data_IF_394644146739
#
_entry.id   IF_394644146739
#
_cell.length_a   1.000
_cell.length_b   1.000
_cell.length_c   1.000
_cell.angle_alpha   90.00
_cell.angle_beta   90.00
_cell.angle_gamma   90.00
#
_symmetry.space_group_name_H-M   'P 1'
#
loop_
_entity.id
_entity.type
_entity.pdbx_description
1 polymer ?
#
# COMPACT_ATOMS: atom_id res chain seq x y z
N UNK A 1 -35.07 -23.84 -12.92
CA UNK A 1 -34.36 -24.55 -11.62
C UNK A 1 -33.06 -24.19 -12.30
N UNK A 2 -31.85 -23.63 -11.35
CA UNK A 2 -31.87 -22.67 -10.17
C UNK A 2 -31.08 -21.42 -10.75
N UNK A 3 -31.77 -20.41 -10.91
CA UNK A 3 -30.67 -18.55 -10.47
C UNK A 3 -30.71 -18.79 -9.07
N UNK A 4 -29.41 -19.06 -8.01
CA UNK A 4 -29.27 -19.54 -6.97
C UNK A 4 -28.55 -17.73 -6.62
N UNK A 5 -29.52 -16.72 -6.19
CA UNK A 5 -28.95 -16.14 -4.72
C UNK A 5 -28.06 -15.08 -4.88
N UNK A 6 -28.13 -14.06 -6.32
CA UNK A 6 -26.85 -13.04 -5.98
C UNK A 6 -28.45 -12.01 -4.89
N UNK A 7 -27.48 -11.76 -3.37
CA UNK A 7 -28.52 -11.11 -2.84
C UNK A 7 -28.80 -9.83 -3.13
N UNK A 8 -29.57 -9.40 -3.05
CA UNK A 8 -30.01 -7.96 -3.44
C UNK A 8 -29.74 -6.85 -2.29
N UNK A 9 -29.12 -7.16 -1.16
CA UNK A 9 -28.35 -5.82 -1.00
C UNK A 9 -27.25 -5.73 -0.46
N UNK A 10 -26.50 -5.82 -1.85
CA UNK A 10 -24.89 -5.40 -2.42
C UNK A 10 -25.39 -4.39 -2.91
N UNK A 11 -26.43 -3.99 -3.36
CA UNK A 11 -26.77 -2.60 -4.26
C UNK A 11 -27.46 -1.61 -3.21
N UNK A 12 -26.96 -1.05 -2.24
CA UNK A 12 -26.92 0.47 -1.65
C UNK A 12 -26.37 1.46 -1.53
N UNK A 13 -24.84 1.28 -1.42
CA UNK A 13 -23.98 1.99 -1.22
C UNK A 13 -23.01 1.96 -1.40
N UNK A 14 -22.22 2.46 -2.62
CA UNK A 14 -20.81 1.96 -3.17
C UNK A 14 -19.54 2.50 -2.39
N UNK A 15 -19.47 1.93 -1.11
CA UNK A 15 -18.47 1.78 -0.17
C UNK A 15 -18.84 2.02 1.49
N UNK A 16 -18.21 1.03 2.18
CA UNK A 16 -18.51 0.75 3.43
C UNK A 16 -17.79 2.01 3.90
N UNK A 17 -18.46 2.75 5.04
CA UNK A 17 -17.93 3.59 5.81
C UNK A 17 -17.52 4.83 5.39
N UNK A 18 -18.97 5.27 3.61
CA UNK A 18 -18.55 6.48 3.35
C UNK A 18 -19.02 7.73 4.04
N UNK A 19 -17.75 8.94 3.55
CA UNK A 19 -18.50 10.12 4.25
C UNK A 19 -19.63 10.92 3.58
N UNK A 20 -20.24 11.71 4.89
CA UNK A 20 -21.43 12.59 4.26
C UNK A 20 -21.28 13.33 3.27
N UNK A 21 -21.93 14.07 2.54
CA UNK A 21 -21.79 15.03 1.18
C UNK A 21 -20.86 15.95 1.62
N UNK A 22 -20.72 16.82 2.87
CA UNK A 22 -20.20 18.16 2.89
C UNK A 22 -18.78 17.51 2.84
N UNK A 23 -18.14 16.93 3.65
CA UNK A 23 -17.16 15.71 3.78
C UNK A 23 -16.19 15.24 2.78
N UNK A 24 -16.96 15.02 1.82
CA UNK A 24 -17.33 14.61 0.79
C UNK A 24 -16.60 15.72 -0.60
N UNK A 25 -17.43 16.65 -0.04
CA UNK A 25 -17.12 17.67 -0.85
C UNK A 25 -16.28 18.85 -0.89
N UNK A 26 -15.63 18.88 0.18
CA UNK A 26 -14.25 19.55 1.45
C UNK A 26 -12.84 18.09 0.43
N UNK A 27 -13.48 17.44 0.87
CA UNK A 27 -12.21 16.65 0.14
C UNK A 27 -12.40 16.56 -1.24
N UNK A 28 -13.07 16.22 -1.90
CA UNK A 28 -13.40 16.96 -3.35
C UNK A 28 -12.35 17.65 -3.83
N UNK A 29 -12.26 19.40 -3.03
CA UNK A 29 -11.97 20.39 -3.59
C UNK A 29 -10.03 20.49 -3.75
N UNK A 30 -9.45 19.50 -2.77
CA UNK A 30 -8.17 19.37 -2.67
C UNK A 30 -8.01 17.98 -3.66
N UNK A 31 -8.54 17.73 -4.05
CA UNK A 31 -8.55 15.80 -4.64
C UNK A 31 -8.09 15.09 -3.61
N UNK A 32 -8.71 14.88 -2.33
CA UNK A 32 -8.36 14.20 -1.71
C UNK A 32 -6.68 14.05 -0.96
N UNK A 33 -6.64 15.31 -0.99
CA UNK A 33 -4.89 15.00 -1.27
C UNK A 33 -4.67 15.10 0.81
N UNK A 34 -5.38 15.79 1.60
CA UNK A 34 -5.19 16.31 3.16
C UNK A 34 -5.91 14.68 3.53
N UNK A 35 -6.85 14.01 2.87
CA UNK A 35 -7.33 12.86 3.60
C UNK A 35 -6.89 11.62 3.46
N UNK A 36 -5.74 11.31 2.33
CA UNK A 36 -5.03 10.71 2.19
C UNK A 36 -3.96 10.32 3.28
N UNK A 37 -3.24 12.19 3.31
CA UNK A 37 -2.06 12.23 4.50
C UNK A 37 -2.53 12.26 5.52
N UNK A 38 -4.19 12.31 6.56
CA UNK A 38 -4.75 11.88 7.64
C UNK A 38 -4.20 10.82 7.56
N UNK A 39 -5.50 9.32 6.62
CA UNK A 39 -4.82 8.15 6.58
C UNK A 39 -3.31 7.74 6.78
N UNK A 40 -1.94 8.08 6.35
CA UNK A 40 -1.04 8.01 6.31
C UNK A 40 -0.57 8.64 7.63
N UNK A 41 -0.80 9.30 8.41
CA UNK A 41 -0.52 9.56 9.91
C UNK A 41 -1.11 8.84 11.24
N UNK A 42 -2.55 8.22 10.53
CA UNK A 42 -3.39 7.39 11.40
C UNK A 42 -3.05 6.34 11.35
N UNK A 43 -3.13 5.03 9.97
CA UNK A 43 -2.66 4.31 9.72
C UNK A 43 -1.44 3.68 9.05
N UNK A 44 -0.30 4.35 8.52
CA UNK A 44 0.35 4.56 8.11
C UNK A 44 0.60 3.87 6.67
N UNK A 45 -0.16 3.80 6.31
CA UNK A 45 -0.94 3.47 4.52
C UNK A 45 0.00 4.88 3.67
N UNK A 46 0.93 4.77 2.64
CA UNK A 46 1.87 6.05 1.99
C UNK A 46 0.47 6.44 0.95
N UNK A 47 0.30 8.03 0.97
CA UNK A 47 -0.44 8.45 0.35
C UNK A 47 0.29 8.19 -1.24
N UNK A 48 -0.51 8.11 -1.91
CA UNK A 48 0.01 7.71 -3.78
C UNK A 48 -1.08 8.50 -4.44
N UNK A 49 -0.67 9.19 -5.38
CA UNK A 49 -1.40 10.14 -6.69
C UNK A 49 -1.42 9.02 -7.94
N UNK A 50 -2.47 9.56 -8.51
CA UNK A 50 -3.25 9.37 -9.73
C UNK A 50 -2.74 10.13 -10.62
N UNK A 51 -2.04 10.03 -11.51
CA UNK A 51 -1.82 11.06 -12.90
C UNK A 51 -2.71 10.84 -13.86
N UNK A 52 -3.23 11.66 -14.61
CA UNK A 52 -2.95 11.15 -16.24
C UNK A 52 -2.38 12.56 -17.14
N UNK A 53 -0.94 11.87 -17.60
CA UNK A 53 0.11 13.08 -18.06
C UNK A 53 0.91 13.23 -16.93
N UNK A 54 0.97 14.23 -16.59
CA UNK A 54 1.69 15.03 -15.48
C UNK A 54 0.71 15.78 -14.31
N UNK A 55 -0.56 15.80 -14.77
CA UNK A 55 -1.66 16.21 -13.96
C UNK A 55 -2.21 14.88 -13.07
N UNK A 56 -2.31 15.37 -11.40
CA UNK A 56 -2.80 14.64 -10.72
C UNK A 56 -4.29 14.48 -10.61
N UNK A 57 -4.91 13.64 -10.35
CA UNK A 57 -6.27 13.83 -10.58
C UNK A 57 -7.23 13.33 -9.48
N UNK A 58 -6.26 12.16 -8.93
CA UNK A 58 -7.10 11.75 -7.46
C UNK A 58 -5.70 11.52 -6.77
N UNK A 59 -5.60 12.02 -5.05
CA UNK A 59 -4.69 11.31 -4.00
C UNK A 59 -5.68 10.40 -3.43
N UNK A 60 -5.25 9.21 -2.83
CA UNK A 60 -5.84 8.13 -2.22
C UNK A 60 -4.18 7.36 -1.46
N UNK A 61 -4.85 6.36 0.16
CA UNK A 61 -3.69 6.19 0.22
C UNK A 61 -4.34 4.35 0.15
N UNK A 62 -2.97 3.42 -0.30
CA UNK A 62 -3.39 2.34 -0.71
C UNK A 62 -2.45 0.94 0.46
N UNK A 63 -3.55 0.15 0.67
CA UNK A 63 -2.82 -1.41 1.40
C UNK A 63 -1.67 -2.20 0.42
N UNK A 64 -1.35 -3.12 0.89
CA UNK A 64 -0.53 -3.93 0.82
C UNK A 64 -1.46 -4.81 -0.17
N UNK A 65 -2.88 -5.23 -0.30
CA UNK A 65 -3.67 -6.08 -0.49
C UNK A 65 -4.70 -5.59 -0.95
N UNK A 66 -4.37 -4.97 -2.21
CA UNK A 66 -5.57 -4.38 -2.96
C UNK A 66 -6.98 -3.28 -2.85
N UNK A 67 -6.24 -2.67 -1.32
CA UNK A 67 -7.56 -1.97 -0.87
C UNK A 67 -6.36 -0.55 -1.26
N UNK A 68 -7.78 0.40 -1.57
CA UNK A 68 -7.17 1.68 -1.79
C UNK A 68 -8.59 2.53 -0.84
N UNK A 69 -8.06 3.34 -0.14
CA UNK A 69 -8.88 4.16 0.72
C UNK A 69 -9.28 5.71 0.30
N UNK A 70 -10.14 6.39 0.33
CA UNK A 70 -10.56 7.20 -0.41
C UNK A 70 -12.00 7.53 0.53
N UNK A 71 -12.19 8.69 0.40
CA UNK A 71 -13.49 9.85 1.27
C UNK A 71 -14.61 9.35 0.29
N UNK A 72 -14.67 8.69 -0.83
CA UNK A 72 -15.93 8.06 -1.46
C UNK A 72 -16.55 6.52 -0.84
N UNK A 73 -15.33 5.63 0.02
CA UNK A 73 -15.22 4.77 0.60
C UNK A 73 -13.99 4.18 0.79
N UNK A 74 -14.00 2.46 0.73
CA UNK A 74 -13.19 1.55 0.15
C UNK A 74 -12.90 0.52 -1.00
N UNK A 75 -11.90 0.44 -1.51
CA UNK A 75 -12.34 0.16 -3.00
C UNK A 75 -11.08 -0.74 -3.00
N UNK A 76 -11.38 -2.14 -3.83
CA UNK A 76 -9.70 -2.65 -4.91
C UNK A 76 -9.79 -1.83 -5.72
N UNK A 77 -8.47 -2.02 -5.96
CA UNK A 77 -7.86 -0.71 -7.25
C UNK A 77 -8.30 -1.37 -8.44
N UNK A 78 -8.71 -2.21 -9.12
CA UNK A 78 -9.70 -2.28 -9.97
C UNK A 78 -11.31 -1.27 -9.98
N UNK A 79 -12.10 -1.74 -8.88
CA UNK A 79 -13.48 -0.96 -8.68
C UNK A 79 -12.98 0.83 -8.39
N UNK A 80 -12.07 1.22 -7.51
CA UNK A 80 -11.54 2.34 -7.72
C UNK A 80 -11.29 2.98 -8.70
N UNK A 81 -10.54 2.83 -9.64
CA UNK A 81 -10.38 3.05 -11.05
C UNK A 81 -11.58 3.32 -11.86
N UNK A 82 -12.30 2.21 -12.21
CA UNK A 82 -13.74 2.17 -12.85
C UNK A 82 -14.64 3.06 -12.07
N UNK A 83 -14.50 3.50 -10.57
CA UNK A 83 -16.12 4.25 -10.00
C UNK A 83 -15.42 5.93 -9.67
N UNK A 84 -14.05 5.63 -9.64
CA UNK A 84 -13.64 6.95 -9.26
C UNK A 84 -12.63 7.55 -9.88
N UNK A 85 -11.97 6.92 -10.81
CA UNK A 85 -10.49 7.70 -11.46
C UNK A 85 -11.32 7.70 -12.86
N UNK A 86 -11.93 6.96 -13.43
CA UNK A 86 -11.90 6.74 -14.67
C UNK A 86 -13.27 7.88 -15.22
N UNK A 87 -14.59 7.88 -14.14
CA UNK A 87 -15.32 8.87 -14.11
C UNK A 87 -14.79 10.50 -13.97
N UNK A 88 -13.92 10.61 -13.13
CA UNK A 88 -13.24 11.85 -12.66
C UNK A 88 -12.47 12.54 -14.24
N UNK A 89 -11.94 11.41 -14.91
CA UNK A 89 -11.06 11.91 -16.47
C UNK A 89 -11.71 12.07 -17.50
N UNK A 90 -12.75 10.87 -17.49
CA UNK A 90 -13.71 11.38 -18.53
C UNK A 90 -14.59 12.80 -18.30
N UNK A 91 -15.20 13.17 -17.48
CA UNK A 91 -15.76 14.61 -17.14
C UNK A 91 -14.75 16.28 -17.21
N UNK A 92 -13.31 14.92 -17.11
CA UNK A 92 -12.77 16.25 -17.72
C UNK A 92 -12.53 16.42 -19.59
N UNK A 93 -12.67 17.23 -20.59
CA UNK A 93 -12.26 17.31 -22.01
C UNK A 93 -11.12 18.08 -22.50
N UNK A 94 -10.11 18.53 -21.41
CA UNK A 94 -8.92 19.43 -22.03
C UNK A 94 -8.08 18.58 -21.82
N UNK A 95 -7.70 17.30 -21.42
CA UNK A 95 -6.45 16.70 -21.30
C UNK A 95 -5.03 17.61 -22.54
N UNK A 96 -4.10 17.21 -21.95
CA UNK A 96 -3.19 18.13 -22.54
C UNK A 96 -2.40 17.08 -23.80
N UNK A 97 -1.52 17.53 -24.52
CA UNK A 97 -1.14 16.01 -25.83
C UNK A 97 -0.19 15.07 -24.94
N UNK A 98 0.40 15.99 -23.78
CA UNK A 98 1.63 15.01 -23.75
C UNK A 98 0.98 13.79 -22.54
N UNK A 99 -0.60 14.24 -22.23
CA UNK A 99 -1.49 12.93 -21.27
C UNK A 99 -1.99 11.94 -22.14
N UNK A 100 -1.35 12.19 -23.60
CA UNK A 100 -1.74 11.10 -24.49
C UNK A 100 -0.44 10.05 -24.94
N UNK A 101 -0.76 8.58 -24.63
CA UNK A 101 0.01 7.71 -25.50
C UNK A 101 -0.31 6.90 -26.92
N UNK A 102 -0.06 6.64 -27.54
CA UNK A 102 -0.41 6.60 -28.65
C UNK A 102 -1.82 6.31 -29.06
N UNK A 103 -2.51 7.62 -28.44
CA UNK A 103 -4.12 8.22 -28.94
C UNK A 103 -4.80 7.67 -27.34
N UNK A 104 -4.36 7.15 -26.55
CA UNK A 104 -4.76 6.91 -25.04
C UNK A 104 -4.35 7.99 -23.90
N UNK A 105 -5.27 8.15 -23.23
CA UNK A 105 -4.63 8.35 -22.39
C UNK A 105 -4.00 7.91 -20.78
N UNK A 106 -2.60 8.05 -20.65
CA UNK A 106 -1.72 7.48 -19.84
C UNK A 106 -2.02 7.98 -18.02
N UNK A 107 -2.65 7.07 -17.65
CA UNK A 107 -3.15 7.02 -16.49
C UNK A 107 -1.78 6.02 -15.71
N UNK A 108 -1.57 6.81 -14.77
CA UNK A 108 -0.68 5.91 -13.92
C UNK A 108 -0.32 6.41 -12.35
N UNK A 109 -0.01 5.65 -11.43
CA UNK A 109 0.14 5.75 -10.46
C UNK A 109 1.63 5.97 -9.87
N UNK A 110 1.84 6.75 -8.54
CA UNK A 110 3.09 7.26 -7.96
C UNK A 110 3.17 6.85 -6.39
N UNK A 111 3.47 6.15 -5.66
CA UNK A 111 3.52 6.19 -4.40
C UNK A 111 4.52 7.77 -3.85
N UNK A 112 4.18 8.49 -3.41
CA UNK A 112 4.81 9.94 -2.89
C UNK A 112 4.90 9.64 -1.17
N UNK A 113 3.99 9.31 -0.17
CA UNK A 113 3.83 9.39 1.19
C UNK A 113 4.04 11.35 1.39
N UNK A 114 3.62 11.23 2.83
CA UNK A 114 3.68 12.50 2.94
C UNK A 114 5.11 13.30 2.71
N UNK A 115 6.09 12.78 3.02
CA UNK A 115 7.53 13.33 2.16
C UNK A 115 7.42 14.17 1.13
N UNK A 116 7.06 13.26 -0.46
CA UNK A 116 6.43 13.66 -1.50
C UNK A 116 5.72 14.72 -1.97
N UNK A 117 4.52 15.06 -0.60
CA UNK A 117 3.27 16.12 -0.83
C UNK A 117 4.32 16.99 0.17
N UNK A 118 5.42 16.99 1.06
CA UNK A 118 5.69 17.87 1.58
C UNK A 118 7.32 18.51 1.01
N UNK A 119 7.73 18.10 -0.02
CA UNK A 119 8.72 18.16 -1.10
C UNK A 119 7.96 18.92 -2.15
N UNK A 120 6.59 18.64 -2.50
CA UNK A 120 6.29 19.60 -3.38
C UNK A 120 5.29 20.76 -2.91
N UNK A 121 5.59 21.18 -1.67
CA UNK A 121 5.27 22.25 -1.21
C UNK A 121 3.37 22.31 -0.52
N UNK A 122 3.04 21.07 -0.26
CA UNK A 122 1.22 21.12 -1.02
C UNK A 122 0.78 20.34 0.62
N UNK A 123 1.85 20.60 1.66
CA UNK A 123 0.96 20.44 2.90
C UNK A 123 0.44 21.55 3.85
N UNK A 124 -1.15 21.29 4.42
CA UNK A 124 -1.63 22.44 4.75
C UNK A 124 -1.97 21.76 6.01
N UNK A 125 -1.41 22.07 6.99
CA UNK A 125 -1.27 21.32 8.91
C UNK A 125 -3.09 21.32 9.27
N UNK A 126 -3.15 22.86 8.91
CA UNK A 126 -4.82 23.02 9.40
C UNK A 126 -5.69 22.11 8.77
N UNK A 127 -5.62 21.88 7.21
CA UNK A 127 -6.27 21.05 6.38
C UNK A 127 -6.47 19.23 6.99
N UNK A 128 -5.14 18.92 7.17
CA UNK A 128 -4.84 17.51 7.57
C UNK A 128 -5.55 17.28 8.64
N UNK A 129 -5.62 18.31 9.92
CA UNK A 129 -6.52 17.87 11.55
C UNK A 129 -7.48 18.28 11.17
N UNK A 130 -8.50 18.62 10.20
CA UNK A 130 -9.89 18.72 10.31
C UNK A 130 -9.98 16.75 9.33
N UNK A 131 -9.36 17.12 8.07
CA UNK A 131 -9.23 15.76 7.54
C UNK A 131 -9.04 14.39 8.95
N UNK A 132 -8.20 15.01 9.51
CA UNK A 132 -7.98 13.38 10.70
C UNK A 132 -9.11 13.55 11.86
N UNK A 133 -9.90 14.69 12.22
CA UNK A 133 -11.25 14.84 13.09
C UNK A 133 -12.02 14.41 12.32
N UNK A 134 -12.05 14.69 11.31
CA UNK A 134 -13.42 13.80 10.24
C UNK A 134 -13.00 12.31 10.41
N UNK A 135 -11.72 11.82 9.91
CA UNK A 135 -11.54 10.41 10.03
C UNK A 135 -12.03 9.59 11.61
N UNK A 136 -11.42 10.23 12.42
CA UNK A 136 -11.83 9.68 13.95
C UNK A 136 -13.53 9.94 13.80
N UNK A 137 -14.10 10.77 13.90
CA UNK A 137 -15.49 10.91 13.89
C UNK A 137 -16.42 9.58 13.05
N UNK A 138 -15.70 9.40 12.01
CA UNK A 138 -16.57 8.12 11.25
C UNK A 138 -15.43 7.05 12.00
N UNK A 139 -15.90 6.38 12.87
CA UNK A 139 -15.06 5.07 13.30
C UNK A 139 -15.40 3.83 12.47
N UNK A 140 -16.44 3.79 11.80
CA UNK A 140 -17.16 2.77 10.85
C UNK A 140 -15.87 2.56 10.23
N UNK A 141 -15.62 3.75 9.23
CA UNK A 141 -14.50 3.89 8.05
C UNK A 141 -13.69 3.55 8.72
N UNK A 142 -12.95 3.81 9.51
CA UNK A 142 -11.11 3.90 10.18
C UNK A 142 -11.22 2.37 11.07
N UNK A 143 -12.17 1.62 11.19
CA UNK A 143 -12.17 0.84 12.33
C UNK A 143 -11.97 -0.77 10.86
N UNK A 144 -11.93 -0.28 9.75
CA UNK A 144 -12.16 -1.17 8.20
C UNK A 144 -10.66 -0.64 7.67
N UNK A 145 -9.73 0.40 7.60
CA UNK A 145 -8.60 0.68 7.41
C UNK A 145 -7.46 0.21 8.42
N UNK A 146 -6.72 -1.27 8.60
CA UNK A 146 -6.16 -1.51 9.43
C UNK A 146 -4.85 -0.63 8.95
N UNK A 147 -3.76 -1.31 10.74
CA UNK A 147 -2.69 -0.65 10.72
C UNK A 147 -1.73 -1.34 9.73
N UNK A 148 -0.92 -0.39 9.04
CA UNK A 148 0.04 -0.95 8.11
C UNK A 148 0.86 -1.57 9.14
N UNK A 149 1.71 -3.28 8.84
CA UNK A 149 2.53 -3.58 9.53
C UNK A 149 4.05 -3.22 9.89
N UNK A 150 4.90 -3.08 10.77
CA UNK A 150 6.09 -2.69 11.05
C UNK A 150 7.12 -3.73 10.47
N UNK A 151 8.35 -3.12 9.71
CA UNK A 151 8.38 -1.69 10.12
C UNK A 151 8.02 -0.69 8.64
N UNK A 152 7.41 0.18 9.15
CA UNK A 152 6.85 1.35 8.00
C UNK A 152 8.24 2.06 7.70
N UNK A 153 8.29 1.70 6.37
CA UNK A 153 9.15 2.24 5.85
C UNK A 153 8.72 3.58 5.10
N UNK A 154 9.80 4.60 4.78
CA UNK A 154 8.86 6.13 3.89
C UNK A 154 8.45 5.60 2.73
N UNK A 155 7.95 6.15 2.21
CA UNK A 155 7.16 6.03 0.49
C UNK A 155 8.35 6.22 -0.79
N UNK A 156 9.23 6.76 -0.64
CA UNK A 156 10.41 6.63 -1.77
C UNK A 156 10.89 4.83 -1.10
N UNK A 157 11.09 4.87 -0.27
CA UNK A 157 11.66 2.91 -0.27
C UNK A 157 11.16 2.40 -0.66
N UNK A 158 9.66 2.39 -0.22
CA UNK A 158 8.57 1.57 -0.64
C UNK A 158 7.91 1.58 -2.64
N UNK A 159 8.87 2.95 -3.22
CA UNK A 159 8.71 2.98 -4.49
C UNK A 159 9.68 2.34 -5.21
N UNK A 160 10.68 2.69 -4.35
CA UNK A 160 12.12 2.13 -4.77
C UNK A 160 12.39 0.67 -5.28
N UNK A 161 11.86 -0.27 -3.85
CA UNK A 161 11.59 -1.64 -3.76
C UNK A 161 10.45 -2.05 -4.25
N UNK A 162 9.49 -1.51 -4.95
CA UNK A 162 8.46 -2.12 -5.55
C UNK A 162 8.25 -2.47 -6.80
N UNK A 163 8.21 -3.08 -7.26
CA UNK A 163 8.20 -3.23 -9.05
C UNK A 163 9.56 -3.29 -9.40
N UNK A 164 10.21 -4.29 -9.62
CA UNK A 164 11.09 -4.60 -10.41
C UNK A 164 12.34 -4.42 -9.36
N UNK A 165 12.33 -3.71 -8.13
CA UNK A 165 13.21 -3.50 -7.21
C UNK A 165 12.77 -4.39 -5.90
N UNK A 166 12.24 -5.02 -6.07
CA UNK A 166 11.43 -6.68 -4.97
C UNK A 166 12.76 -7.24 -4.87
N UNK A 167 13.57 -7.87 -5.99
CA UNK A 167 14.61 -9.06 -5.73
C UNK A 167 15.15 -8.38 -4.97
N UNK A 168 16.03 -7.33 -5.25
CA UNK A 168 17.11 -6.86 -4.29
C UNK A 168 16.45 -6.60 -3.21
N UNK A 169 15.20 -5.84 -2.70
CA UNK A 169 14.97 -5.95 -1.32
C UNK A 169 14.68 -7.52 -0.56
N UNK A 170 14.31 -8.01 -0.89
CA UNK A 170 13.86 -9.34 -0.53
C UNK A 170 15.45 -10.15 -0.10
N UNK A 171 16.63 -10.46 -0.83
CA UNK A 171 17.82 -10.35 -1.23
C UNK A 171 18.49 -9.82 0.34
N UNK A 172 18.32 -8.52 0.53
CA UNK A 172 18.56 -8.01 1.50
C UNK A 172 18.30 -8.19 2.58
N UNK A 173 16.61 -8.46 2.60
CA UNK A 173 15.70 -9.09 4.15
C UNK A 173 16.16 -10.06 4.45
N UNK A 174 16.41 -11.18 3.17
CA UNK A 174 16.98 -12.34 3.77
C UNK A 174 18.47 -12.26 4.24
N UNK A 175 19.35 -11.48 3.99
CA UNK A 175 20.62 -11.35 4.53
C UNK A 175 20.52 -11.30 5.99
N UNK A 176 19.58 -10.32 6.35
CA UNK A 176 19.39 -9.00 7.88
C UNK A 176 18.80 -10.07 8.51
N UNK A 177 17.58 -10.83 8.13
CA UNK A 177 17.05 -11.95 9.11
C UNK A 177 17.41 -13.44 9.04
N UNK A 178 18.32 -13.93 8.45
CA UNK A 178 18.25 -15.16 7.96
C UNK A 178 17.57 -16.24 7.48
N UNK A 179 16.48 -15.47 6.77
CA UNK A 179 14.87 -16.55 6.76
C UNK A 179 15.68 -16.34 5.37
N UNK A 180 14.65 -17.45 4.33
CA UNK A 180 14.95 -17.74 2.77
C UNK A 180 14.07 -16.68 2.15
N UNK A 181 14.36 -16.22 1.50
CA UNK A 181 14.09 -14.99 -0.05
C UNK A 181 13.22 -16.30 -0.79
N UNK A 182 12.21 -15.95 -1.63
CA UNK A 182 11.83 -16.54 -2.32
C UNK A 182 10.96 -15.54 -3.72
N UNK A 183 10.57 -16.04 -4.72
CA UNK A 183 9.69 -15.88 -5.56
C UNK A 183 8.63 -16.06 -5.82
N UNK A 184 7.77 -15.65 -5.48
CA UNK A 184 6.27 -15.93 -5.87
C UNK A 184 5.73 -16.02 -7.16
N UNK A 185 5.38 -17.01 -7.23
CA UNK A 185 4.98 -17.48 -9.00
C UNK A 185 3.53 -17.84 -9.18
N UNK A 186 3.23 -16.99 -10.33
CA UNK A 186 1.80 -17.16 -10.51
C UNK A 186 1.31 -18.44 -11.06
N UNK A 187 0.52 -19.39 -10.34
CA UNK A 187 -0.26 -20.47 -11.26
C UNK A 187 -1.55 -20.37 -11.10
N UNK A 188 -2.06 -19.25 -10.72
CA UNK A 188 -3.66 -18.74 -11.77
C UNK A 188 -3.88 -17.29 -11.16
N UNK A 189 -4.58 -16.90 -12.41
CA UNK A 189 -4.73 -14.99 -11.83
C UNK A 189 -6.21 -14.86 -11.48
N UNK A 190 -6.65 -13.95 -10.82
CA UNK A 190 -8.23 -13.73 -10.38
C UNK A 190 -8.87 -13.23 -11.46
N UNK A 191 -9.94 -13.27 -11.59
CA UNK A 191 -11.17 -13.08 -12.35
C UNK A 191 -10.92 -11.94 -12.65
N UNK A 192 -11.00 -11.18 -13.84
CA UNK A 192 -11.43 -9.51 -14.38
C UNK A 192 -9.41 -9.01 -14.14
N UNK A 193 -8.45 -9.90 -14.19
CA UNK A 193 -7.46 -9.52 -14.06
C UNK A 193 -6.49 -9.80 -15.55
N UNK A 194 -6.38 -8.81 -16.29
CA UNK A 194 -5.52 -9.01 -17.73
C UNK A 194 -4.21 -8.92 -17.32
N UNK A 195 -3.09 -9.82 -17.07
CA UNK A 195 -2.13 -9.35 -16.92
C UNK A 195 -0.73 -10.53 -17.94
N UNK A 196 -0.46 -9.37 -19.25
CA UNK A 196 0.86 -9.72 -19.85
C UNK A 196 2.01 -10.05 -19.31
N UNK A 197 2.57 -11.19 -19.18
CA UNK A 197 3.62 -11.58 -19.12
C UNK A 197 4.37 -12.26 -17.45
N UNK A 198 5.13 -12.47 -17.04
CA UNK A 198 5.77 -13.52 -15.93
C UNK A 198 5.90 -12.76 -14.46
N UNK A 199 4.41 -12.77 -14.21
CA UNK A 199 4.35 -11.56 -12.99
C UNK A 199 4.71 -12.58 -11.87
N UNK A 200 6.16 -11.98 -11.17
CA UNK A 200 6.75 -12.40 -10.41
C UNK A 200 6.84 -11.41 -8.77
N UNK A 201 6.79 -11.61 -7.80
CA UNK A 201 7.38 -10.83 -6.52
C UNK A 201 8.33 -11.48 -5.66
N UNK A 202 9.21 -11.27 -5.72
CA UNK A 202 10.24 -11.11 -4.33
C UNK A 202 9.91 -11.29 -3.05
N UNK A 203 10.10 -12.05 -1.57
CA UNK A 203 9.72 -12.01 -0.38
C UNK A 203 10.13 -12.70 0.40
N UNK A 204 10.64 -12.42 1.43
CA UNK A 204 10.76 -13.28 2.39
C UNK A 204 9.88 -14.02 3.19
N UNK A 205 9.96 -15.48 2.93
CA UNK A 205 9.11 -16.61 3.90
C UNK A 205 9.64 -16.40 4.92
N UNK A 206 8.14 -16.55 6.29
CA UNK A 206 8.62 -16.67 7.51
C UNK A 206 8.09 -18.33 7.92
N UNK A 207 8.66 -19.00 9.33
CA UNK A 207 8.50 -20.11 9.32
C UNK A 207 6.98 -20.27 9.49
N UNK A 208 6.19 -19.21 10.21
CA UNK A 208 4.47 -19.07 10.28
C UNK A 208 3.79 -19.23 8.82
N UNK A 209 4.24 -19.00 7.75
CA UNK A 209 3.71 -19.68 6.62
C UNK A 209 3.22 -17.46 6.09
N UNK A 210 3.63 -16.64 6.92
CA UNK A 210 4.04 -15.36 6.49
C UNK A 210 4.53 -15.07 5.79
N UNK A 211 4.84 -13.79 5.22
CA UNK A 211 5.67 -13.16 4.16
C UNK A 211 6.02 -11.81 4.60
N UNK A 212 7.32 -11.45 4.80
CA UNK A 212 7.66 -9.82 4.75
C UNK A 212 8.23 -9.64 3.09
N UNK A 213 7.62 -7.81 3.19
CA UNK A 213 8.46 -7.52 1.82
C UNK A 213 8.43 -5.69 1.96
N UNK A 214 8.56 -5.19 1.53
CA UNK A 214 9.12 -3.84 1.44
C UNK A 214 7.54 -2.97 2.21
N UNK A 215 6.62 -3.26 2.23
CA UNK A 215 5.46 -3.30 2.82
C UNK A 215 5.11 -3.79 4.55
N UNK A 216 5.82 -4.86 4.93
CA UNK A 216 6.13 -5.34 5.97
C UNK A 216 5.37 -6.81 5.80
N UNK A 217 5.77 -7.25 7.16
CA UNK A 217 5.21 -8.54 7.63
C UNK A 217 3.94 -8.61 7.46
N UNK A 218 3.29 -9.55 6.57
CA UNK A 218 1.78 -9.95 6.47
C UNK A 218 1.31 -11.40 5.54
N UNK A 219 0.02 -12.02 6.17
CA UNK A 219 -0.19 -13.09 5.20
C UNK A 219 0.02 -13.21 4.10
N UNK A 220 0.31 -14.32 3.18
CA UNK A 220 1.18 -14.30 1.82
C UNK A 220 -0.30 -14.11 0.58
N UNK A 221 -1.47 -14.31 1.32
CA UNK A 221 -2.70 -14.22 0.58
C UNK A 221 -3.02 -12.70 0.34
N UNK A 222 -2.32 -11.87 1.27
CA UNK A 222 -2.68 -10.36 1.50
C UNK A 222 -1.83 -9.94 -0.27
N UNK A 223 -0.22 -10.52 -0.11
CA UNK A 223 0.29 -9.99 -1.19
C UNK A 223 0.28 -10.67 -2.23
N UNK A 224 -0.75 -11.81 -2.60
CA UNK A 224 -0.58 -12.16 -3.85
C UNK A 224 -1.95 -11.47 -4.56
N UNK A 225 -3.31 -11.08 -3.36
CA UNK A 225 -3.93 -10.33 -4.29
C UNK A 225 -3.60 -8.81 -4.91
N UNK A 226 -2.64 -8.55 -4.26
CA UNK A 226 -2.26 -6.96 -4.92
C UNK A 226 -1.70 -7.44 -5.82
N UNK A 227 -1.01 -8.33 -6.41
CA UNK A 227 -0.96 -8.94 -7.79
C UNK A 227 -1.21 -9.74 -8.65
N UNK A 228 -2.48 -9.58 -8.40
CA UNK A 228 -3.87 -10.80 -8.96
C UNK A 228 -3.57 -11.77 -8.60
N UNK A 229 -2.96 -12.54 -8.17
CA UNK A 229 -2.74 -14.03 -7.94
C UNK A 229 -3.61 -14.61 -7.22
N UNK A 230 -4.87 -15.67 -8.10
CA UNK A 230 -5.18 -16.40 -7.38
C UNK A 230 -4.99 -17.90 -6.86
N UNK A 231 -3.78 -18.40 -7.50
CA UNK A 231 -2.85 -19.71 -7.10
C UNK A 231 -1.56 -18.94 -6.72
N UNK A 232 -0.46 -19.57 -5.98
CA UNK A 232 0.55 -19.37 -6.92
C UNK A 232 1.87 -19.89 -5.25
N UNK A 233 2.88 -20.29 -5.68
CA UNK A 233 3.80 -21.00 -5.05
C UNK A 233 5.30 -20.21 -4.83
N UNK A 234 5.88 -20.63 -3.86
CA UNK A 234 7.55 -19.74 -4.02
C UNK A 234 8.07 -20.64 -4.18
N UNK A 235 9.08 -20.19 -4.83
CA UNK A 235 10.60 -20.53 -5.95
C UNK A 235 11.61 -19.93 -5.51
N UNK A 236 12.50 -20.63 -4.24
CA UNK A 236 13.52 -19.74 -4.30
C UNK A 236 14.83 -20.08 -4.81
N UNK A 237 14.75 -20.95 -6.33
CA UNK A 237 15.63 -21.00 -7.19
C UNK A 237 15.08 -19.86 -8.01
N UNK A 238 14.39 -19.09 -8.28
CA UNK A 238 13.21 -18.27 -9.51
C UNK A 238 13.86 -16.67 -8.78
N UNK A 239 14.29 -16.86 -7.24
CA UNK A 239 14.60 -15.85 -6.98
C UNK A 239 16.34 -15.69 -7.24
N UNK A 240 16.95 -16.60 -6.79
CA UNK A 240 18.33 -16.64 -7.09
C UNK A 240 18.46 -16.12 -8.57
N UNK A 241 18.29 -16.92 -9.64
CA UNK A 241 17.79 -16.22 -10.59
C UNK A 241 17.41 -15.42 -11.44
N UNK A 242 16.93 -14.34 -10.68
CA UNK A 242 16.30 -13.04 -10.32
C UNK A 242 17.43 -12.10 -10.10
N UNK A 243 17.70 -12.40 -8.53
CA UNK A 243 19.37 -11.78 -8.14
C UNK A 243 20.38 -11.78 -9.29
N UNK A 244 20.41 -13.13 -10.19
CA UNK A 244 21.68 -13.37 -10.61
C UNK A 244 21.61 -12.76 -11.89
N UNK A 245 20.63 -12.34 -12.34
CA UNK A 245 20.26 -11.52 -13.62
C UNK A 245 20.15 -10.02 -13.06
N UNK A 246 19.35 -9.52 -12.24
CA UNK A 246 19.74 -8.32 -11.74
C UNK A 246 21.24 -7.41 -11.77
N UNK A 247 22.20 -8.56 -10.71
CA UNK A 247 23.67 -8.22 -11.27
C UNK A 247 24.27 -8.41 -12.37
N UNK A 248 23.73 -8.91 -13.37
CA UNK A 248 24.61 -9.51 -14.85
C UNK A 248 24.39 -8.06 -15.66
N UNK A 249 22.79 -7.34 -15.28
CA UNK A 249 22.53 -6.51 -16.19
C UNK A 249 22.37 -5.05 -15.55
N UNK A 250 22.49 -5.64 -14.35
CA UNK A 250 22.59 -4.04 -13.51
C UNK A 250 24.00 -3.90 -12.43
N UNK A 251 25.49 -3.52 -12.89
CA UNK A 251 26.60 -3.33 -11.74
C UNK A 251 26.11 -3.41 -10.21
N UNK A 252 25.26 -2.53 -10.61
CA UNK A 252 25.13 -1.65 -9.48
C UNK A 252 23.73 -2.07 -8.16
N UNK A 253 23.61 -3.52 -8.35
CA UNK A 253 22.44 -4.35 -7.79
C UNK A 253 23.32 -4.68 -6.43
N UNK A 254 24.51 -4.69 -6.16
CA UNK A 254 25.18 -5.08 -5.20
C UNK A 254 25.36 -4.50 -4.08
N UNK A 255 25.24 -2.43 -4.79
CA UNK A 255 25.08 -1.63 -4.04
C UNK A 255 23.94 -1.21 -3.55
N UNK A 256 22.76 -1.83 -4.49
CA UNK A 256 21.41 -1.46 -3.72
C UNK A 256 20.81 -2.20 -3.01
N UNK A 257 21.43 -3.52 -2.71
CA UNK A 257 21.16 -4.60 -2.02
C UNK A 257 21.91 -3.90 -0.56
N UNK A 258 23.02 -3.53 -0.49
CA UNK A 258 23.91 -2.89 0.88
C UNK A 258 22.81 -1.62 1.26
N UNK A 259 22.32 -1.06 0.53
CA UNK A 259 21.80 0.05 0.68
C UNK A 259 20.52 -0.77 1.29
N UNK A 260 19.54 -1.29 0.84
CA UNK A 260 18.33 -2.04 1.27
C UNK A 260 18.75 -2.72 2.08
N UNK A 261 20.09 -3.52 2.71
CA UNK A 261 20.31 -3.91 4.23
C UNK A 261 20.29 -2.64 5.46
N UNK A 262 21.08 -1.43 4.70
CA UNK A 262 21.06 -0.24 5.94
C UNK A 262 19.75 0.09 6.00
N UNK A 263 18.50 0.53 5.41
CA UNK A 263 17.20 0.96 5.36
C UNK A 263 16.52 -0.37 6.46
N UNK A 264 16.74 -1.19 6.03
CA UNK A 264 15.81 -2.55 7.07
C UNK A 264 16.34 -2.43 8.24
N UNK A 265 17.82 -2.66 8.81
CA UNK A 265 18.25 -2.39 10.02
C UNK A 265 18.04 -1.08 10.28
N UNK A 266 17.43 0.42 9.89
CA UNK A 266 17.43 1.66 10.75
C UNK A 266 16.30 1.39 11.38
N UNK A 267 15.55 0.87 10.49
CA UNK A 267 13.29 0.46 10.66
C UNK A 267 13.80 -0.28 11.44
N UNK A 268 14.10 -1.11 11.17
CA UNK A 268 13.66 -2.67 12.33
C UNK A 268 14.05 -1.78 13.80
N UNK A 269 15.23 -1.37 14.27
CA UNK A 269 15.74 -1.21 15.20
C UNK A 269 14.76 0.50 15.60
N UNK A 270 14.77 0.85 15.17
CA UNK A 270 13.79 1.89 15.48
C UNK A 270 12.18 1.47 15.93
N UNK A 271 11.67 0.08 15.52
CA UNK A 271 10.28 -0.45 16.00
C UNK A 271 10.43 -1.24 17.36
N UNK A 272 11.63 -1.48 17.36
CA UNK A 272 12.14 -2.11 18.73
C UNK A 272 12.63 -1.19 19.99
N UNK A 273 12.84 -0.35 19.10
CA UNK A 273 12.57 0.96 20.60
C UNK A 273 11.52 1.82 21.38
N UNK A 274 10.57 1.56 20.15
CA UNK A 274 9.08 2.26 20.15
C UNK A 274 8.28 1.10 20.98
N UNK A 275 8.35 -0.14 20.99
CA UNK A 275 7.67 -1.11 21.86
C UNK A 275 8.75 -1.37 23.17
N UNK A 276 10.21 -0.89 23.55
CA UNK A 276 10.36 -0.76 24.43
C UNK A 276 9.92 0.33 26.16
N UNK A 277 9.39 1.27 24.80
CA UNK A 277 8.64 2.71 25.83
C UNK A 277 7.64 2.21 25.88
N UNK A 278 7.00 2.07 25.43
CA UNK A 278 5.17 1.48 25.44
C UNK A 278 4.46 0.29 27.01
N UNK A 279 6.18 0.07 27.74
CA UNK A 279 5.82 -0.78 28.87
C UNK A 279 5.13 0.19 29.40
N UNK A 280 4.13 0.21 30.12
CA UNK A 280 3.51 0.57 31.40
C UNK A 280 4.25 0.30 32.56
N UNK A 281 4.98 1.55 33.73
CA UNK A 281 5.19 0.83 34.93
C UNK A 281 3.86 -0.28 35.55
N UNK A 282 4.55 -1.15 35.83
CA UNK A 282 2.97 -1.76 36.42
C UNK A 282 2.82 -1.11 37.74
N UNK A 283 2.29 -0.88 38.16
CA UNK A 283 1.90 -0.28 39.23
C UNK A 283 2.01 -1.54 40.49
N UNK A 284 2.62 -1.38 41.87
CA UNK A 284 3.14 -2.25 42.50
C UNK A 284 1.50 -2.68 43.40
N UNK A 285 1.32 -4.46 42.76
CA UNK A 285 0.25 -4.84 43.39
C UNK A 285 -0.07 -4.73 44.94
N UNK A 286 -0.51 -3.88 45.43
CA UNK A 286 -1.14 -3.66 47.24
C UNK A 286 -0.76 -5.43 47.51
N UNK A 287 0.32 -5.35 48.37
CA UNK A 287 0.22 -6.81 49.18
C UNK A 287 -1.34 -6.55 50.28
N UNK A 288 -1.87 -7.69 50.05
CA UNK A 288 -3.20 -7.98 50.87
C UNK A 288 -2.34 -7.80 52.56
N UNK A 289 -3.18 -7.22 53.52
CA UNK A 289 -2.26 -8.13 54.85
C UNK A 289 -3.36 -9.19 55.31
N UNK A 290 -2.49 -10.66 55.60
CA UNK A 290 -2.49 -11.86 56.12
C UNK A 290 -3.40 -11.72 57.33
N UNK A 291 -4.65 -11.46 57.78
CA UNK A 291 -5.14 -11.87 58.78
C UNK A 291 -5.56 -13.53 59.53
#
# INVERSE_FOLDING_TARGET
>A
MGASKANPTAITTSGRGRFVSRALAQAEADQALHFAVAIERLRGWPVHATYVGETVVRYQAESSGDQVFDPRGIFTSERFSNMVVVPLVRLRRDWPSDALQNGQLRIGTKCLGEEGIAEAGLLDEAAIEQATALLQSNSVYLDLVPERPQPRLPAKTLALYSWSGCAVYAEALSRVTGLPAATMILDGLLDGHDLTGDRFHAVVVHPDGSVEDVWGRQPAEHVAQRYGMARWHFDPDAHRAMIGEAMRVRPSAVDDIAQAEAVILQHRDASAGQLSTLRPNAAPTPRHPQH
#
